data_IF_628682051909
#
_entry.id   IF_628682051909
#
_cell.length_a   1.000
_cell.length_b   1.000
_cell.length_c   1.000
_cell.angle_alpha   90.00
_cell.angle_beta   90.00
_cell.angle_gamma   90.00
#
_symmetry.space_group_name_H-M   'P 1'
#
loop_
_entity.id
_entity.type
_entity.pdbx_description
1 polymer ?
#
# COMPACT_ATOMS: atom_id res chain seq x y z
N UNK A 1 -2.29 -8.14 -18.39
CA UNK A 1 -1.58 -9.45 -17.40
C UNK A 1 -0.13 -10.14 -17.90
N UNK A 2 -0.49 -10.70 -18.99
CA UNK A 2 0.64 -11.34 -19.62
C UNK A 2 1.76 -10.30 -19.72
N UNK A 3 1.54 -9.49 -20.50
CA UNK A 3 2.66 -8.56 -20.61
C UNK A 3 3.52 -8.08 -19.67
N UNK A 4 3.14 -7.55 -18.34
CA UNK A 4 3.84 -7.52 -16.93
C UNK A 4 4.71 -8.56 -16.68
N UNK A 5 4.00 -10.21 -16.67
CA UNK A 5 5.17 -10.62 -16.49
C UNK A 5 6.38 -11.48 -17.04
N UNK A 6 5.79 -11.24 -19.36
CA UNK A 6 6.95 -11.34 -19.83
C UNK A 6 7.72 -9.74 -19.53
N UNK A 7 7.84 -8.85 -19.68
CA UNK A 7 8.55 -7.66 -19.25
C UNK A 7 9.63 -8.28 -17.54
N UNK A 8 9.12 -8.63 -17.15
CA UNK A 8 10.10 -9.24 -15.69
C UNK A 8 10.98 -10.78 -15.88
N UNK A 9 10.00 -11.81 -16.93
CA UNK A 9 10.95 -12.58 -17.37
C UNK A 9 12.44 -12.31 -17.87
N UNK A 10 12.24 -11.26 -18.32
CA UNK A 10 13.73 -10.62 -18.86
C UNK A 10 14.65 -9.47 -18.56
N UNK A 11 13.36 -9.87 -17.31
CA UNK A 11 14.78 -7.72 -16.79
C UNK A 11 14.79 -8.40 -15.62
N UNK A 12 15.58 -9.50 -15.06
CA UNK A 12 15.95 -8.86 -13.39
C UNK A 12 15.10 -9.40 -12.22
N UNK A 13 14.69 -10.37 -11.59
CA UNK A 13 15.35 -10.28 -9.82
C UNK A 13 14.49 -9.12 -9.06
N UNK A 14 13.54 -7.93 -9.06
CA UNK A 14 13.12 -7.55 -8.06
C UNK A 14 11.95 -8.53 -7.48
N UNK A 15 12.31 -9.79 -6.84
CA UNK A 15 11.42 -10.66 -5.90
C UNK A 15 10.59 -9.97 -5.24
N UNK A 16 11.06 -8.84 -4.74
CA UNK A 16 10.38 -8.12 -3.41
C UNK A 16 8.95 -7.53 -4.15
N UNK A 17 9.16 -6.35 -5.28
CA UNK A 17 8.42 -5.96 -6.27
C UNK A 17 6.90 -7.12 -7.20
N UNK A 18 7.79 -8.16 -7.33
CA UNK A 18 7.06 -8.92 -7.72
C UNK A 18 5.83 -9.70 -7.11
N UNK A 19 6.35 -10.26 -5.73
CA UNK A 19 5.50 -10.39 -4.60
C UNK A 19 4.53 -9.73 -4.18
N UNK A 20 5.00 -8.31 -4.44
CA UNK A 20 3.83 -7.42 -4.11
C UNK A 20 2.60 -7.42 -5.49
N UNK A 21 3.30 -7.49 -6.58
CA UNK A 21 2.37 -7.58 -7.68
C UNK A 21 1.72 -8.65 -7.47
N UNK A 22 2.29 -9.77 -7.22
CA UNK A 22 1.31 -11.21 -7.00
C UNK A 22 0.27 -10.98 -6.02
N UNK A 23 0.20 -10.60 -4.78
CA UNK A 23 -0.18 -10.14 -4.26
C UNK A 23 -1.17 -9.24 -4.85
N UNK A 24 -1.55 -8.66 -5.18
CA UNK A 24 -2.49 -7.65 -5.95
C UNK A 24 -2.82 -8.70 -7.13
N UNK A 25 -2.39 -9.05 -7.64
CA UNK A 25 -3.31 -10.18 -9.08
C UNK A 25 -3.81 -11.53 -8.68
N UNK A 26 -3.24 -12.29 -7.67
CA UNK A 26 -3.68 -13.65 -7.31
C UNK A 26 -4.82 -13.02 -6.34
N UNK A 27 -5.26 -12.00 -5.87
CA UNK A 27 -6.46 -11.95 -5.30
C UNK A 27 -7.27 -10.66 -5.98
N UNK A 28 -6.87 -10.71 -7.24
CA UNK A 28 -7.47 -10.16 -8.71
C UNK A 28 -8.03 -8.47 -7.73
N UNK A 29 -7.23 -7.43 -7.25
CA UNK A 29 -7.36 -6.69 -6.89
C UNK A 29 -6.86 -5.27 -7.38
N UNK A 30 -6.11 -5.68 -9.04
CA UNK A 30 -5.31 -4.76 -10.10
C UNK A 30 -6.82 -5.24 -11.28
N UNK A 31 -8.10 -5.65 -11.13
CA UNK A 31 -9.35 -5.90 -11.88
C UNK A 31 -9.76 -4.70 -11.08
N UNK A 32 -10.06 -4.04 -10.40
CA UNK A 32 -10.81 -3.05 -9.63
C UNK A 32 -10.77 -2.03 -10.56
N UNK A 33 -11.42 -1.22 -10.87
CA UNK A 33 -11.69 0.05 -11.15
C UNK A 33 -11.02 1.21 -10.64
N UNK A 34 -10.26 1.88 -10.50
CA UNK A 34 -9.11 2.77 -10.32
C UNK A 34 -9.65 4.25 -9.72
N UNK A 35 -10.11 4.26 -8.20
CA UNK A 35 -10.23 5.42 -7.69
C UNK A 35 -9.08 5.91 -6.94
N UNK A 36 -9.45 7.19 -6.88
CA UNK A 36 -8.02 7.74 -6.07
C UNK A 36 -7.97 7.28 -4.63
N UNK A 37 -9.60 7.93 -4.58
CA UNK A 37 -9.82 8.33 -3.08
C UNK A 37 -9.50 6.80 -2.15
N UNK A 38 -10.02 6.03 -3.06
CA UNK A 38 -9.46 4.25 -2.09
C UNK A 38 -8.61 4.11 -2.10
N UNK A 39 -7.54 4.29 -3.12
CA UNK A 39 -5.88 4.44 -2.60
C UNK A 39 -5.43 5.18 -1.27
N UNK A 40 -5.87 6.48 -1.06
CA UNK A 40 -5.39 7.33 -0.55
C UNK A 40 -5.92 7.26 0.71
N UNK A 41 -7.34 6.90 0.95
CA UNK A 41 -8.05 6.07 1.95
C UNK A 41 -7.22 4.69 2.74
N UNK A 42 -6.46 3.56 2.08
CA UNK A 42 -5.36 2.76 2.36
C UNK A 42 -4.30 3.30 2.80
N UNK A 43 -3.57 4.47 2.10
CA UNK A 43 -2.43 4.84 2.54
C UNK A 43 -2.90 5.95 3.85
N UNK A 44 -3.74 6.10 3.92
CA UNK A 44 -3.70 7.36 5.34
C UNK A 44 -4.16 6.08 6.34
N UNK A 45 -5.16 4.90 6.37
CA UNK A 45 -4.75 4.04 7.55
C UNK A 45 -3.80 3.41 7.96
N UNK A 46 -2.13 3.43 7.05
CA UNK A 46 -1.18 3.19 7.18
C UNK A 46 -0.51 4.39 8.21
N UNK A 47 -0.70 5.63 8.08
CA UNK A 47 -0.35 6.92 8.25
C UNK A 47 -0.53 6.81 9.69
N UNK A 48 -2.11 6.67 9.75
CA UNK A 48 -2.34 6.69 11.43
C UNK A 48 -1.81 5.81 11.77
N UNK A 49 -1.87 4.33 11.62
CA UNK A 49 -1.18 2.90 12.22
C UNK A 49 0.22 3.51 12.88
N UNK A 50 1.13 3.93 11.31
CA UNK A 50 2.79 4.89 12.32
C UNK A 50 2.61 5.58 13.28
N UNK A 51 1.30 6.38 13.43
CA UNK A 51 1.16 7.38 14.60
C UNK A 51 0.57 6.74 15.62
N UNK A 52 0.51 5.10 15.86
CA UNK A 52 -0.43 4.58 16.71
C UNK A 52 -1.82 4.39 16.88
N UNK A 53 -2.08 5.51 15.96
CA UNK A 53 -3.82 5.31 15.74
C UNK A 53 -4.34 4.33 14.83
N UNK A 54 -4.85 3.50 15.63
CA UNK A 54 -5.61 2.28 15.10
C UNK A 54 -7.42 2.88 15.29
N UNK A 55 -8.24 1.87 13.60
CA UNK A 55 -8.97 2.50 13.32
C UNK A 55 -9.09 1.35 14.03
N UNK A 56 -10.73 1.14 14.57
CA UNK A 56 -11.23 -0.11 15.28
C UNK A 56 -12.17 -0.73 14.53
N UNK A 57 -13.12 0.45 13.78
CA UNK A 57 -14.17 0.13 12.93
C UNK A 57 -14.16 0.44 11.58
N UNK A 58 -13.95 -0.39 10.46
CA UNK A 58 -13.84 -0.57 8.95
C UNK A 58 -13.34 0.90 8.96
N UNK A 59 -12.44 1.55 9.40
CA UNK A 59 -11.66 2.71 8.13
C UNK A 59 -12.68 4.32 8.73
N UNK A 60 -12.96 4.32 9.45
CA UNK A 60 -13.99 5.43 10.22
C UNK A 60 -12.55 6.56 10.78
N UNK A 61 -11.90 6.62 11.31
CA UNK A 61 -10.87 7.50 11.18
C UNK A 61 -9.90 7.96 10.18
N UNK A 62 -9.61 6.97 9.07
CA UNK A 62 -8.86 7.03 7.82
C UNK A 62 -9.82 8.08 6.74
N UNK A 63 -11.37 7.70 6.98
CA UNK A 63 -12.11 8.58 6.22
C UNK A 63 -12.42 10.24 6.52
N UNK A 64 -12.73 9.96 7.66
CA UNK A 64 -12.63 11.68 8.54
C UNK A 64 -11.23 12.26 7.83
N UNK A 65 -10.35 11.87 7.59
CA UNK A 65 -8.85 12.54 7.26
C UNK A 65 -8.82 12.84 5.90
N UNK A 66 -9.43 11.81 5.14
CA UNK A 66 -9.69 11.75 3.70
C UNK A 66 -10.75 12.95 3.59
N UNK A 67 -11.74 12.98 4.08
CA UNK A 67 -13.32 13.71 3.73
C UNK A 67 -11.95 15.49 4.35
N UNK A 68 -11.59 15.45 5.18
CA UNK A 68 -10.85 16.74 5.25
C UNK A 68 -9.76 17.22 4.46
N UNK A 69 -9.11 16.04 3.70
CA UNK A 69 -8.50 16.34 2.49
C UNK A 69 -8.96 16.74 1.83
N UNK A 70 -10.25 16.11 0.77
CA UNK A 70 -10.66 16.47 -0.14
C UNK A 70 -11.31 17.80 0.04
N UNK A 71 -11.64 17.77 1.10
CA UNK A 71 -12.67 19.83 1.52
C UNK A 71 -11.51 20.89 1.37
N UNK A 72 -10.08 20.73 1.77
CA UNK A 72 -8.81 21.09 1.55
C UNK A 72 -8.65 21.23 -0.01
N UNK A 73 -8.57 20.34 -0.27
CA UNK A 73 -8.65 20.40 -2.37
C UNK A 73 -9.35 21.08 -2.56
N UNK A 74 -10.45 20.80 -2.28
CA UNK A 74 -11.81 21.59 -3.06
C UNK A 74 -11.94 22.99 -2.61
N UNK A 75 -10.86 23.53 -1.53
CA UNK A 75 -10.81 24.82 -1.15
C UNK A 75 -10.02 25.50 -1.88
N UNK A 76 -8.71 24.78 -2.49
CA UNK A 76 -7.72 25.43 -3.09
C UNK A 76 -8.47 25.53 -4.46
N UNK A 77 -8.91 24.49 -5.16
CA UNK A 77 -9.10 24.63 -6.62
C UNK A 77 -9.88 25.49 -6.83
N UNK A 78 -11.20 25.96 -5.56
CA UNK A 78 -11.97 27.08 -6.15
C UNK A 78 -11.78 28.14 -5.94
N UNK A 79 -10.69 28.68 -4.64
CA UNK A 79 -10.30 29.75 -3.99
C UNK A 79 -9.15 30.13 -4.13
N UNK A 80 -7.63 29.22 -4.30
CA UNK A 80 -6.60 29.36 -4.55
C UNK A 80 -6.14 28.87 -6.53
N UNK A 81 -6.64 29.13 -7.25
CA UNK A 81 -6.73 28.74 -8.57
C UNK A 81 -4.97 28.65 -9.09
N UNK A 82 -4.45 29.59 -8.51
CA UNK A 82 -2.61 29.49 -8.72
C UNK A 82 -2.07 28.63 -8.61
N UNK A 83 -2.31 27.56 -7.30
CA UNK A 83 -1.73 26.65 -6.53
C UNK A 83 -2.34 25.35 -7.20
N UNK A 84 -3.73 25.05 -7.84
CA UNK A 84 -4.32 23.96 -8.19
C UNK A 84 -4.03 23.61 -10.07
N UNK A 85 -4.38 22.35 -10.21
CA UNK A 85 -4.11 22.00 -11.65
C UNK A 85 -4.95 20.31 -11.32
N UNK A 86 -5.91 20.13 -12.55
CA UNK A 86 -6.85 19.12 -12.34
C UNK A 86 -5.41 17.94 -12.71
N UNK A 87 -5.60 16.91 -11.86
CA UNK A 87 -4.56 15.78 -11.75
C UNK A 87 -4.44 14.72 -13.16
N UNK A 88 -3.51 14.39 -13.80
CA UNK A 88 -3.77 13.42 -15.13
C UNK A 88 -3.26 12.33 -14.75
N UNK A 89 -3.54 11.43 -15.14
CA UNK A 89 -2.93 9.57 -15.06
C UNK A 89 -1.60 9.72 -14.80
N UNK A 90 -0.53 10.63 -15.41
CA UNK A 90 1.01 10.83 -15.24
C UNK A 90 1.43 11.28 -14.00
N UNK A 91 0.81 12.44 -13.18
CA UNK A 91 0.62 13.07 -12.11
C UNK A 91 0.39 12.46 -11.06
N UNK A 92 -0.71 11.42 -11.52
CA UNK A 92 -1.05 10.46 -9.69
C UNK A 92 -0.22 9.42 -9.91
N UNK A 93 0.27 8.78 -11.22
CA UNK A 93 1.24 7.82 -11.15
C UNK A 93 2.32 8.10 -10.53
N UNK A 94 3.11 9.29 -10.37
CA UNK A 94 4.16 10.17 -10.36
C UNK A 94 3.96 10.00 -8.60
N UNK A 95 3.13 10.88 -8.09
CA UNK A 95 2.98 10.76 -7.01
C UNK A 95 2.99 9.08 -6.06
N UNK A 96 2.53 8.81 -7.10
CA UNK A 96 2.77 6.86 -6.28
C UNK A 96 4.07 7.08 -6.18
N UNK A 97 5.07 6.95 -7.02
CA UNK A 97 6.37 6.76 -7.16
C UNK A 97 6.57 7.34 -5.48
N UNK A 98 6.59 8.38 -5.62
CA UNK A 98 7.36 9.52 -4.75
C UNK A 98 6.77 8.93 -3.22
N UNK A 99 5.64 8.49 -3.04
CA UNK A 99 5.01 7.62 -1.72
C UNK A 99 5.80 6.74 -1.47
N UNK A 100 6.16 5.84 -2.64
CA UNK A 100 6.97 4.89 -2.32
C UNK A 100 8.71 5.22 -1.74
N UNK A 101 9.19 6.15 -2.94
CA UNK A 101 9.87 6.27 -2.13
C UNK A 101 10.62 7.18 -0.71
N UNK A 102 9.58 7.89 -0.53
CA UNK A 102 9.20 8.36 0.97
C UNK A 102 9.15 7.50 1.93
N UNK A 103 8.82 6.59 1.76
CA UNK A 103 8.47 5.52 2.44
C UNK A 103 9.92 4.71 2.75
N UNK A 104 10.23 4.24 1.65
CA UNK A 104 11.80 3.54 1.49
C UNK A 104 12.83 4.23 2.30
N UNK A 105 12.88 5.85 2.11
CA UNK A 105 13.57 6.61 3.11
C UNK A 105 13.24 6.73 4.52
N UNK A 106 12.36 6.61 4.76
CA UNK A 106 11.54 6.18 6.11
C UNK A 106 12.29 5.08 6.92
N UNK A 107 12.25 3.44 6.09
CA UNK A 107 12.73 1.99 6.57
C UNK A 107 14.36 2.65 6.88
N UNK A 108 14.82 3.33 5.58
CA UNK A 108 16.43 3.30 6.11
C UNK A 108 16.43 4.23 7.13
N UNK A 109 16.15 4.98 7.25
CA UNK A 109 16.30 6.16 8.55
C UNK A 109 15.70 5.71 9.82
N UNK A 110 15.25 4.87 9.80
CA UNK A 110 14.64 3.99 10.96
C UNK A 110 15.73 3.08 11.48
N UNK A 111 17.35 2.31 10.75
CA UNK A 111 18.20 1.85 10.27
C UNK A 111 17.76 0.33 10.45
N UNK A 112 16.96 0.32 9.05
CA UNK A 112 16.76 -0.89 8.57
C UNK A 112 16.91 -0.56 7.02
N UNK A 113 17.36 -1.83 6.20
CA UNK A 113 17.42 -2.59 5.20
C UNK A 113 15.94 -2.33 4.51
N UNK A 114 15.68 -1.43 3.29
CA UNK A 114 13.92 -1.35 3.32
C UNK A 114 13.79 -2.81 2.03
N UNK A 115 14.99 -3.50 1.79
CA UNK A 115 15.05 -4.59 0.98
C UNK A 115 14.49 -5.48 1.56
N UNK A 116 15.02 -5.86 2.73
CA UNK A 116 14.74 -7.19 3.50
C UNK A 116 13.60 -6.45 3.90
N UNK A 117 13.01 -5.14 4.45
CA UNK A 117 11.81 -5.15 5.04
C UNK A 117 10.46 -5.31 4.37
N UNK A 118 10.73 -4.99 3.24
CA UNK A 118 9.50 -5.15 2.08
C UNK A 118 9.15 -6.67 1.82
N UNK A 119 10.33 -7.27 1.76
CA UNK A 119 10.53 -8.95 1.50
C UNK A 119 9.81 -9.73 2.64
N UNK A 120 10.11 -9.16 3.71
CA UNK A 120 9.28 -10.02 5.20
C UNK A 120 7.95 -9.32 5.07
N UNK A 121 7.65 -8.42 4.97
CA UNK A 121 6.40 -7.59 5.00
C UNK A 121 5.37 -8.68 3.71
N UNK A 122 6.44 -9.28 2.21
CA UNK A 122 5.59 -9.52 1.26
C UNK A 122 5.35 -11.09 1.42
N UNK A 123 6.21 -11.63 2.41
CA UNK A 123 6.14 -12.81 3.04
C UNK A 123 4.81 -12.97 3.43
N UNK A 124 5.04 -11.86 4.77
CA UNK A 124 3.37 -12.17 5.40
C UNK A 124 2.27 -12.04 4.89
N UNK A 125 1.87 -10.60 3.96
CA UNK A 125 1.25 -10.51 3.10
C UNK A 125 0.40 -11.47 2.34
N UNK A 126 1.28 -12.08 1.71
CA UNK A 126 1.22 -13.50 1.21
C UNK A 126 0.73 -14.63 2.21
N UNK A 127 1.05 -14.46 2.64
CA UNK A 127 0.63 -16.15 3.62
C UNK A 127 -0.47 -15.52 4.02
N UNK A 128 -1.63 -14.99 4.23
CA UNK A 128 -2.57 -14.51 4.93
C UNK A 128 -3.65 -15.29 3.92
N UNK A 129 -4.33 -16.01 4.13
CA UNK A 129 -5.83 -16.80 3.33
C UNK A 129 -6.92 -15.38 3.76
N UNK A 130 -8.00 -16.30 2.92
CA UNK A 130 -9.02 -15.14 2.45
C UNK A 130 -9.58 -15.50 1.40
N UNK A 131 -11.02 -14.85 1.36
CA UNK A 131 -11.76 -15.39 0.43
C UNK A 131 -12.60 -13.68 -0.21
N UNK A 132 -12.39 -13.90 -1.55
CA UNK A 132 -13.11 -12.84 -2.74
C UNK A 132 -14.60 -12.68 -2.49
N UNK A 133 -14.96 -11.71 -1.90
CA UNK A 133 -16.53 -11.16 -1.65
C UNK A 133 -17.04 -9.76 -1.93
N UNK A 134 -18.19 -9.80 -2.92
CA UNK A 134 -18.19 -8.52 -3.30
C UNK A 134 -17.10 -7.69 -3.77
N UNK A 135 -16.12 -7.77 -4.63
CA UNK A 135 -15.11 -7.20 -4.92
C UNK A 135 -14.11 -6.85 -3.73
N UNK A 136 -14.19 -7.86 -2.71
CA UNK A 136 -12.85 -6.85 -1.67
C UNK A 136 -12.77 -8.81 -1.52
N UNK A 137 -11.35 -8.60 -0.77
CA UNK A 137 -10.54 -9.83 -0.59
C UNK A 137 -10.84 -9.55 1.55
N UNK A 138 -11.84 -10.38 1.11
CA UNK A 138 -11.68 -10.60 3.17
C UNK A 138 -10.32 -11.63 3.64
N UNK A 139 -9.92 -11.56 4.48
CA UNK A 139 -8.96 -12.27 5.29
C UNK A 139 -9.75 -12.93 6.31
N UNK A 140 -9.33 -14.86 6.16
CA UNK A 140 -9.84 -15.38 7.10
C UNK A 140 -9.00 -15.37 8.45
N UNK A 141 -9.75 -14.64 9.48
CA UNK A 141 -9.30 -14.65 11.11
C UNK A 141 -9.60 -15.52 12.27
N UNK A 142 -9.90 -17.06 11.36
CA UNK A 142 -9.85 -18.15 12.41
C UNK A 142 -8.82 -18.05 13.09
N UNK A 143 -9.05 -18.76 14.15
CA UNK A 143 -7.49 -18.59 15.05
C UNK A 143 -6.85 -20.29 13.80
N UNK A 144 -7.65 -21.02 13.47
CA UNK A 144 -6.82 -22.29 12.16
C UNK A 144 -5.68 -21.73 11.36
N UNK A 145 -6.75 -20.57 10.71
CA UNK A 145 -6.21 -19.74 9.37
C UNK A 145 -4.91 -18.27 10.08
N UNK A 146 -4.89 -17.98 11.48
CA UNK A 146 -4.22 -16.85 11.71
C UNK A 146 -2.98 -18.18 12.29
N UNK A 147 -2.64 -18.90 12.57
CA UNK A 147 -2.10 -20.01 13.15
C UNK A 147 -0.87 -20.25 12.06
N UNK A 148 -1.55 -19.86 10.75
CA UNK A 148 -0.83 -20.53 9.32
C UNK A 148 0.02 -19.01 8.78
N UNK A 149 -0.06 -17.58 9.37
CA UNK A 149 0.03 -16.95 8.89
C UNK A 149 1.77 -16.76 9.07
N UNK A 150 2.46 -15.92 8.00
CA UNK A 150 4.13 -15.46 8.48
C UNK A 150 3.95 -14.54 8.80
N UNK A 151 4.23 -14.49 10.10
CA UNK A 151 4.83 -12.80 11.25
C UNK A 151 6.30 -12.36 10.54
N UNK A 152 6.05 -11.18 10.00
CA UNK A 152 7.41 -10.43 9.76
C UNK A 152 7.98 -10.52 10.54
N UNK A 153 9.91 -10.61 9.90
CA UNK A 153 10.81 -10.39 11.20
C UNK A 153 11.42 -9.31 10.89
N UNK A 154 10.69 -8.04 11.15
CA UNK A 154 12.17 -6.86 10.84
C UNK A 154 13.14 -6.82 11.67
N UNK A 155 13.53 -7.80 12.54
CA UNK A 155 15.18 -7.41 13.03
C UNK A 155 16.05 -8.55 12.16
N UNK A 156 15.50 -9.04 11.08
CA UNK A 156 16.72 -9.48 9.92
C UNK A 156 16.97 -8.40 8.81
N UNK A 157 16.38 -7.26 9.25
CA UNK A 157 16.21 -5.80 8.32
C UNK A 157 17.17 -4.78 8.76
N UNK A 158 17.50 -5.33 10.34
CA UNK A 158 18.23 -4.07 11.32
C UNK A 158 19.38 -4.08 10.46
N UNK A 159 20.36 -2.41 10.07
CA UNK A 159 21.39 -2.49 9.64
C UNK A 159 22.14 -2.65 11.00
N UNK A 160 23.54 -3.24 10.69
CA UNK A 160 24.36 -3.12 11.52
C UNK A 160 25.16 -1.97 11.64
N UNK A 161 25.16 -1.26 12.78
CA UNK A 161 26.37 0.36 12.79
C UNK A 161 27.31 -0.08 12.99
#
# INVERSE_FOLDING_TARGET
MKKYLEVQENNTKDTVLCEMIRFQTDRGLDKKDFNIDDELLNIIEEMLEAKGVRDKDNREFSKIVLDSFNSFVSYVSMYEKDYYSEPTDHTEVDAFCDIVEYATGGILKKGYNPVIALDEMAKEINSRIGTFRNGKFTKDKSIEAQAKWYKANFTKARLQN
#
